data_IF_853557924473
#
_entry.id   IF_853557924473
#
_cell.length_a   1.000
_cell.length_b   1.000
_cell.length_c   1.000
_cell.angle_alpha   90.00
_cell.angle_beta   90.00
_cell.angle_gamma   90.00
#
_symmetry.space_group_name_H-M   'P 1'
#
loop_
_entity.id
_entity.type
_entity.pdbx_description
1 polymer ?
#
# COMPACT_ATOMS: atom_id res chain seq x y z
N UNK A 1 -7.17 3.31 -0.69
CA UNK A 1 -6.63 2.63 -1.43
C UNK A 1 -5.20 2.22 -1.63
N UNK A 2 -4.95 0.92 -2.11
CA UNK A 2 -3.38 1.14 -2.94
C UNK A 2 -3.42 1.09 -4.42
N UNK A 3 -2.40 1.52 -4.34
CA UNK A 3 -1.94 2.15 -6.01
C UNK A 3 -0.80 -0.05 -6.01
N UNK A 4 -1.44 -0.16 -7.16
CA UNK A 4 -0.57 -1.62 -7.54
C UNK A 4 0.15 -1.95 -8.65
N UNK A 5 0.75 -2.23 -8.86
CA UNK A 5 1.70 -2.81 -10.17
C UNK A 5 2.18 -4.37 -10.29
N UNK A 6 1.71 -5.56 -10.88
CA UNK A 6 1.62 -7.07 -10.72
C UNK A 6 2.60 -7.10 -12.17
N UNK A 7 3.68 -7.75 -11.98
CA UNK A 7 4.33 -8.69 -13.35
C UNK A 7 5.10 -10.00 -12.91
N UNK A 8 4.35 -10.97 -13.21
CA UNK A 8 3.83 -12.42 -12.52
C UNK A 8 4.05 -12.71 -11.11
N UNK A 9 5.24 -12.83 -11.02
CA UNK A 9 5.06 -13.24 -9.03
C UNK A 9 5.48 -12.03 -8.71
N UNK A 10 5.23 -10.77 -9.08
CA UNK A 10 6.38 -9.70 -8.39
C UNK A 10 5.18 -8.51 -7.94
N UNK A 11 4.56 -8.43 -7.34
CA UNK A 11 3.48 -7.25 -6.66
C UNK A 11 4.34 -6.08 -6.16
N UNK A 12 4.28 -4.79 -6.48
CA UNK A 12 4.76 -3.75 -6.54
C UNK A 12 3.13 -3.18 -6.12
N UNK A 13 3.33 -2.60 -4.12
CA UNK A 13 2.25 -1.73 -3.99
C UNK A 13 2.50 -0.36 -3.06
N UNK A 14 2.26 1.02 -4.34
CA UNK A 14 2.84 2.28 -3.61
C UNK A 14 0.91 2.93 -2.44
N UNK A 15 1.28 3.33 -1.02
CA UNK A 15 0.22 3.57 -0.31
C UNK A 15 0.16 5.56 -0.40
N UNK A 16 -0.40 5.48 -0.60
CA UNK A 16 -0.55 7.03 -0.34
C UNK A 16 -2.31 7.18 -0.08
N UNK A 17 -2.40 8.58 1.16
CA UNK A 17 -3.65 9.23 1.18
C UNK A 17 -3.75 10.36 0.32
N UNK A 18 -4.50 10.44 -0.94
CA UNK A 18 -4.35 11.33 -1.95
C UNK A 18 -5.19 12.32 -0.96
N UNK A 19 -6.44 12.57 -0.24
CA UNK A 19 -6.85 13.48 0.30
C UNK A 19 -6.35 14.24 1.28
N UNK A 20 -5.20 13.85 1.97
CA UNK A 20 -4.54 14.27 2.65
C UNK A 20 -3.33 14.66 1.93
N UNK A 21 -3.15 14.26 0.75
CA UNK A 21 -1.61 15.17 -0.05
C UNK A 21 -0.61 14.32 0.23
N UNK A 22 -0.66 13.25 0.73
CA UNK A 22 0.32 12.38 1.29
C UNK A 22 0.51 11.16 2.43
N UNK A 23 1.25 10.63 2.95
CA UNK A 23 1.37 9.61 4.08
C UNK A 23 0.42 9.73 5.27
N UNK A 24 -0.18 8.73 5.50
CA UNK A 24 -1.23 8.83 6.88
C UNK A 24 -1.07 7.82 7.68
N UNK A 25 -1.83 7.70 9.03
CA UNK A 25 -1.80 6.11 9.32
C UNK A 25 -2.66 5.36 8.64
N UNK A 26 -3.21 5.57 8.00
CA UNK A 26 -4.13 4.44 7.11
C UNK A 26 -3.28 3.59 6.36
N UNK A 27 -2.18 4.62 5.73
CA UNK A 27 -1.28 4.08 5.02
C UNK A 27 -0.24 3.15 5.66
N UNK A 28 0.08 3.33 6.88
CA UNK A 28 0.86 2.38 7.78
C UNK A 28 0.32 1.53 8.49
N UNK A 29 -1.28 1.44 8.28
CA UNK A 29 -2.29 0.35 9.02
C UNK A 29 -2.58 -0.39 8.02
N UNK A 30 -2.81 -0.42 6.76
CA UNK A 30 -2.77 -0.92 5.29
C UNK A 30 -1.29 -1.84 5.21
N UNK A 31 -0.01 -1.25 5.01
CA UNK A 31 1.02 -1.49 4.92
C UNK A 31 1.42 -2.94 6.35
N UNK A 32 0.96 -2.91 7.55
CA UNK A 32 1.42 -3.34 8.21
C UNK A 32 0.28 -5.17 7.91
N UNK A 33 -1.03 -4.97 7.72
CA UNK A 33 -1.94 -6.16 7.32
C UNK A 33 -1.04 -6.29 5.85
N UNK A 34 -0.69 -6.48 4.87
CA UNK A 34 -0.06 -6.31 3.80
C UNK A 34 1.32 -7.73 3.89
N UNK A 35 2.14 -6.79 4.93
CA UNK A 35 3.06 -7.64 5.30
C UNK A 35 3.10 -9.11 6.36
N UNK A 36 1.86 -8.97 7.32
CA UNK A 36 1.38 -10.39 7.46
C UNK A 36 1.07 -11.51 7.03
N UNK A 37 0.55 -10.90 5.74
CA UNK A 37 0.03 -11.80 4.59
C UNK A 37 1.28 -12.74 4.03
N UNK A 38 2.17 -11.90 4.36
CA UNK A 38 3.18 -12.71 3.35
C UNK A 38 4.36 -13.56 4.40
#
# INVERSE_FOLDING_TARGET
>A
HPEWYNVYNRLSVDLTTHDAGGITSNDIQLAKILNALT
#
